data_IF_840003251231
#
_entry.id   IF_840003251231
#
_cell.length_a   1.000
_cell.length_b   1.000
_cell.length_c   1.000
_cell.angle_alpha   90.00
_cell.angle_beta   90.00
_cell.angle_gamma   90.00
#
_symmetry.space_group_name_H-M   'P 1'
#
loop_
_entity.id
_entity.type
_entity.pdbx_description
1 polymer ?
#
# COMPACT_ATOMS: atom_id res chain seq x y z
N UNK A 1 0.99 -15.53 1.91
CA UNK A 1 0.22 -15.61 1.12
C UNK A 1 0.82 -13.79 0.74
N UNK A 2 1.25 -13.57 -0.93
CA UNK A 2 1.18 -12.39 -0.91
C UNK A 2 -0.21 -11.83 -1.46
N UNK A 3 -0.10 -10.44 -0.48
CA UNK A 3 -1.53 -9.76 -0.40
C UNK A 3 -1.39 -8.37 -1.11
N UNK A 4 -2.24 -7.89 -2.07
CA UNK A 4 -1.74 -6.26 -2.35
C UNK A 4 -3.01 -5.25 -0.95
N UNK A 5 -1.78 -4.35 -0.34
CA UNK A 5 -1.87 -4.01 0.89
C UNK A 5 -1.81 -2.27 0.40
N UNK A 6 -3.36 -1.69 1.05
CA UNK A 6 -3.00 -0.35 0.93
C UNK A 6 -2.90 0.58 1.94
N UNK A 7 -1.96 1.24 2.48
CA UNK A 7 -1.63 1.98 3.54
C UNK A 7 -2.01 3.72 3.58
N UNK A 8 -2.66 4.08 4.07
CA UNK A 8 -2.91 5.59 4.27
C UNK A 8 -2.21 6.37 4.93
N UNK A 9 -1.81 7.44 5.36
CA UNK A 9 -0.66 8.18 5.52
C UNK A 9 0.72 7.50 5.76
N UNK A 10 1.20 6.44 4.71
CA UNK A 10 2.55 5.80 4.58
C UNK A 10 3.55 6.93 4.83
N UNK A 11 3.04 8.25 4.25
CA UNK A 11 4.79 9.11 4.77
C UNK A 11 4.74 9.58 5.95
N UNK A 12 3.86 9.01 6.81
CA UNK A 12 4.16 9.44 8.16
C UNK A 12 5.01 8.73 9.21
N UNK A 13 5.26 8.87 10.67
CA UNK A 13 6.15 8.39 11.82
C UNK A 13 5.75 6.53 11.85
N UNK A 14 4.19 6.26 11.42
CA UNK A 14 4.24 4.98 11.87
C UNK A 14 3.96 4.28 10.50
N UNK A 15 3.45 4.98 9.20
CA UNK A 15 2.82 4.48 7.44
C UNK A 15 4.60 3.91 7.13
N UNK A 16 5.56 4.97 7.26
CA UNK A 16 6.59 4.27 6.63
C UNK A 16 7.23 2.64 7.12
N UNK A 17 7.43 2.79 8.43
CA UNK A 17 7.58 1.34 9.10
C UNK A 17 6.40 0.43 9.02
N UNK A 18 5.52 0.10 8.74
CA UNK A 18 4.50 -0.45 8.17
C UNK A 18 4.44 -0.67 6.74
N UNK A 19 4.85 0.24 5.52
CA UNK A 19 5.44 -0.09 4.25
C UNK A 19 6.81 -1.29 4.44
N UNK A 20 7.46 -0.35 4.98
CA UNK A 20 8.89 -1.43 5.31
C UNK A 20 8.83 -3.26 5.66
N UNK A 21 7.95 -2.99 6.43
CA UNK A 21 7.54 -4.64 7.15
C UNK A 21 6.52 -5.30 5.88
N UNK A 22 5.61 -4.94 5.78
CA UNK A 22 4.90 -5.34 4.42
C UNK A 22 5.54 -5.45 3.20
N UNK A 23 6.62 -4.84 2.49
CA UNK A 23 7.28 -5.75 1.64
C UNK A 23 8.49 -6.85 2.21
N UNK A 24 8.65 -6.47 3.57
CA UNK A 24 9.95 -7.78 3.80
C UNK A 24 9.22 -8.94 4.37
N UNK A 25 7.68 -9.01 4.20
CA UNK A 25 6.79 -10.01 4.09
C UNK A 25 6.53 -10.42 2.55
N UNK A 26 6.90 -9.86 1.32
CA UNK A 26 6.50 -9.97 0.29
C UNK A 26 5.07 -9.61 -0.17
N UNK A 27 4.87 -8.65 0.50
CA UNK A 27 3.00 -8.07 0.10
C UNK A 27 3.69 -6.75 -0.83
N UNK A 28 2.74 -6.90 -1.92
CA UNK A 28 2.83 -5.59 -2.70
C UNK A 28 1.92 -4.46 -1.62
N UNK A 29 2.83 -3.04 -1.93
CA UNK A 29 2.37 -1.65 -1.11
C UNK A 29 1.63 -0.81 -2.25
N UNK A 30 0.45 -0.45 -1.72
CA UNK A 30 -0.03 1.06 -2.70
C UNK A 30 -0.09 1.96 -1.31
N UNK A 31 0.30 3.51 -1.57
CA UNK A 31 0.98 4.10 -0.80
C UNK A 31 -0.43 5.15 -1.39
N UNK A 32 -1.39 5.92 -1.02
CA UNK A 32 -2.05 6.92 -0.86
C UNK A 32 -1.72 8.15 -0.11
N UNK A 33 -0.60 8.67 -1.37
CA UNK A 33 -0.29 10.07 -0.83
C UNK A 33 -0.77 11.59 -1.20
N UNK A 34 -1.41 12.42 -0.35
CA UNK A 34 -1.61 13.73 -0.62
C UNK A 34 -0.72 13.88 -1.27
N UNK A 35 0.14 14.63 -1.82
CA UNK A 35 1.30 15.18 -2.23
C UNK A 35 2.65 13.60 -2.77
N UNK A 36 2.44 13.25 -4.12
CA UNK A 36 3.23 12.13 -4.12
C UNK A 36 4.79 12.65 -4.16
N UNK A 37 5.18 14.45 -4.89
CA UNK A 37 6.23 14.65 -5.06
C UNK A 37 7.15 14.12 -3.39
N UNK A 38 6.60 14.19 -2.35
CA UNK A 38 6.90 14.09 -0.95
C UNK A 38 7.16 12.53 -0.21
N UNK A 39 6.58 11.47 -1.47
CA UNK A 39 6.56 10.28 -1.17
C UNK A 39 7.75 9.49 -1.91
N UNK A 40 8.68 9.21 -0.32
CA UNK A 40 9.79 8.73 -0.99
C UNK A 40 9.56 7.00 -1.03
N UNK A 41 9.48 6.00 -1.42
CA UNK A 41 9.54 4.70 -1.23
C UNK A 41 10.45 4.42 -2.13
N UNK A 42 11.10 2.64 -1.45
CA UNK A 42 11.82 1.45 -2.47
C UNK A 42 10.57 1.25 -3.42
N UNK A 43 11.86 0.81 -4.43
CA UNK A 43 11.18 -0.24 -5.40
C UNK A 43 10.26 -1.31 -4.89
N UNK A 44 8.45 -1.37 -5.58
CA UNK A 44 7.61 -2.18 -5.11
C UNK A 44 6.78 -1.84 -4.35
N UNK A 45 6.54 -0.37 -4.42
CA UNK A 45 5.64 0.75 -3.55
C UNK A 45 4.92 1.28 -4.92
N UNK A 46 3.76 0.95 -4.98
CA UNK A 46 2.64 2.15 -5.96
C UNK A 46 2.35 2.73 -5.30
N UNK A 47 3.01 4.51 -5.58
CA UNK A 47 2.28 5.72 -5.16
C UNK A 47 1.25 6.56 -5.91
N UNK A 48 -0.18 6.49 -5.23
CA UNK A 48 -1.30 7.15 -5.74
C UNK A 48 -1.43 8.20 -4.99
N UNK A 49 -1.26 9.04 -6.07
CA UNK A 49 -1.80 10.39 -5.69
C UNK A 49 -3.36 10.47 -4.59
N UNK A 50 -3.86 10.92 -3.86
CA UNK A 50 -5.67 11.31 -3.60
C UNK A 50 -5.25 11.81 -2.11
N UNK A 51 -6.26 12.75 -1.79
CA UNK A 51 -7.08 13.16 -0.53
C UNK A 51 -7.80 12.58 -0.25
N UNK A 52 -7.50 12.60 1.47
CA UNK A 52 -8.26 11.86 2.28
C UNK A 52 -9.90 11.13 2.18
N UNK A 53 -10.18 10.65 1.03
CA UNK A 53 -11.56 9.87 0.68
C UNK A 53 -11.57 9.41 -0.78
N UNK A 54 -11.09 8.40 -0.83
CA UNK A 54 -12.05 7.42 -1.57
C UNK A 54 -11.64 6.06 -1.10
N UNK A 55 -12.92 5.26 -1.58
CA UNK A 55 -13.68 4.08 -1.72
C UNK A 55 -12.57 3.23 -2.63
N UNK A 56 -11.53 2.97 -2.53
CA UNK A 56 -10.92 2.16 -3.27
C UNK A 56 -11.43 0.68 -3.66
N UNK A 57 -11.86 1.00 -4.97
CA UNK A 57 -12.46 -0.41 -5.51
C UNK A 57 -11.44 -1.56 -5.31
N UNK A 58 -11.70 -2.07 -4.40
CA UNK A 58 -10.81 -3.14 -4.07
C UNK A 58 -11.12 -4.65 -5.44
N UNK A 59 -10.64 -4.70 -6.02
CA UNK A 59 -10.66 -6.14 -6.44
C UNK A 59 -9.89 -7.02 -5.61
N UNK A 60 -10.35 -7.82 -4.44
CA UNK A 60 -9.92 -8.68 -4.04
C UNK A 60 -9.53 -9.83 -4.65
N UNK A 61 -8.86 -10.00 -5.85
CA UNK A 61 -8.68 -11.17 -5.86
C UNK A 61 -8.25 -12.25 -4.60
N UNK A 62 -9.72 -13.02 -4.82
CA UNK A 62 -9.73 -14.00 -3.92
C UNK A 62 -9.41 -15.26 -5.01
N UNK A 63 -8.03 -15.59 -4.12
CA UNK A 63 -7.95 -16.54 -4.41
C UNK A 63 -8.15 -17.65 -3.69
N UNK A 64 -9.17 -18.43 -4.32
CA UNK A 64 -9.76 -19.06 -3.33
C UNK A 64 -9.10 -20.28 -2.59
N UNK A 65 -9.19 -20.50 -0.93
CA UNK A 65 -8.45 -22.12 -0.90
C UNK A 65 -8.94 -23.34 -2.16
N UNK A 66 -7.71 -23.76 -2.64
CA UNK A 66 -7.53 -25.08 -3.10
C UNK A 66 -8.15 -26.54 -2.24
N UNK A 67 -8.80 -27.11 -2.23
CA UNK A 67 -8.78 -27.92 -1.39
C UNK A 67 -9.37 -29.04 -2.31
#
# INVERSE_FOLDING_TARGET
>A
MAAVIAVTGATGFAGRHVVAELLRRGHAVRVLARDPSKASFPPGVEIVAGASAIAIRFRLSRKAPAR
#
